data_IF_401628390474
#
_entry.id   IF_401628390474
#
_cell.length_a   1.000
_cell.length_b   1.000
_cell.length_c   1.000
_cell.angle_alpha   90.00
_cell.angle_beta   90.00
_cell.angle_gamma   90.00
#
_symmetry.space_group_name_H-M   'P 1'
#
loop_
_entity.id
_entity.type
_entity.pdbx_description
1 polymer ?
#
# COMPACT_ATOMS: atom_id res chain seq x y z
N UNK A 1 7.32 -11.14 -14.90
CA UNK A 1 6.17 -11.74 -15.07
C UNK A 1 4.59 -11.19 -14.33
N UNK A 2 3.33 -11.40 -15.05
CA UNK A 2 2.12 -9.88 -14.24
C UNK A 2 1.46 -11.45 -13.38
N UNK A 3 1.44 -11.28 -12.35
CA UNK A 3 0.64 -11.66 -11.66
C UNK A 3 -1.14 -10.88 -11.00
N UNK A 4 -2.43 -12.04 -11.14
CA UNK A 4 -3.51 -10.78 -10.55
C UNK A 4 -3.45 -11.03 -9.14
N UNK A 5 -4.08 -9.86 -8.20
CA UNK A 5 -4.07 -10.56 -6.67
C UNK A 5 -4.66 -9.44 -6.04
N UNK A 6 -5.75 -9.35 -4.84
CA UNK A 6 -6.37 -8.41 -4.49
C UNK A 6 -5.27 -7.64 -3.39
N UNK A 7 -4.76 -6.86 -3.01
CA UNK A 7 -4.08 -5.78 -2.07
C UNK A 7 -5.00 -6.09 -0.77
N UNK A 8 -6.16 -5.91 -0.78
CA UNK A 8 -6.65 -5.88 0.70
C UNK A 8 -6.68 -7.52 0.85
N UNK A 9 -6.80 -8.61 0.05
CA UNK A 9 -6.59 -9.57 1.14
C UNK A 9 -5.20 -10.32 1.11
N UNK A 10 -4.03 -9.61 0.93
CA UNK A 10 -2.47 -10.28 1.07
C UNK A 10 -2.48 -10.86 -0.23
N UNK A 11 -0.72 -10.82 -0.55
CA UNK A 11 -0.45 -11.35 -1.37
C UNK A 11 0.53 -12.36 -1.43
N UNK A 12 0.07 -13.42 -2.20
CA UNK A 12 1.09 -14.78 -2.01
C UNK A 12 2.75 -14.45 -2.20
N UNK A 13 3.41 -13.35 -1.97
CA UNK A 13 4.61 -12.99 -2.11
C UNK A 13 5.16 -12.60 -1.07
N UNK A 14 6.40 -13.45 -0.59
CA UNK A 14 7.18 -13.32 0.85
C UNK A 14 7.64 -11.90 1.28
N UNK A 15 7.61 -11.62 2.44
CA UNK A 15 7.73 -10.21 3.02
C UNK A 15 9.21 -10.08 2.69
N UNK A 16 9.73 -8.93 2.41
CA UNK A 16 11.35 -8.34 2.07
C UNK A 16 11.64 -8.96 0.65
N UNK A 17 10.90 -9.15 -0.28
CA UNK A 17 11.18 -9.56 -1.54
C UNK A 17 11.81 -8.69 -2.32
N UNK A 18 11.01 -7.44 -2.59
CA UNK A 18 11.24 -6.40 -3.11
C UNK A 18 12.44 -5.10 -2.63
N UNK A 19 13.08 -4.32 -3.37
CA UNK A 19 13.52 -2.96 -3.06
C UNK A 19 12.62 -2.30 -2.61
N UNK A 20 11.68 -2.18 -3.52
CA UNK A 20 10.37 -1.01 -3.67
C UNK A 20 9.00 -1.47 -4.46
N UNK A 21 8.11 -1.01 -3.94
CA UNK A 21 6.52 -0.66 -4.12
C UNK A 21 6.14 0.17 -4.74
N UNK A 22 5.53 0.55 -5.98
CA UNK A 22 5.13 1.56 -6.39
C UNK A 22 3.42 1.41 -6.96
N UNK A 23 2.49 1.87 -6.41
CA UNK A 23 1.03 1.69 -7.00
C UNK A 23 0.40 3.39 -7.04
N UNK A 24 0.12 3.13 -8.22
CA UNK A 24 -0.49 4.55 -9.25
C UNK A 24 -2.06 4.06 -9.46
N UNK A 25 -3.18 5.16 -8.53
CA UNK A 25 -4.40 4.99 -9.26
C UNK A 25 -4.75 3.78 -8.68
N UNK A 26 -4.52 3.27 -7.37
CA UNK A 26 -5.50 2.10 -6.70
C UNK A 26 -5.64 2.30 -5.81
N UNK A 27 -5.05 3.02 -4.78
CA UNK A 27 -5.60 2.99 -3.84
C UNK A 27 -6.72 4.04 -3.50
N UNK A 28 -7.54 4.21 -2.27
CA UNK A 28 -9.02 4.48 -2.47
C UNK A 28 -10.05 4.01 -1.97
N UNK A 29 -11.19 3.79 -3.10
CA UNK A 29 -12.89 3.33 -2.42
C UNK A 29 -12.54 1.86 -2.37
N UNK A 30 -12.03 1.49 -3.54
CA UNK A 30 -11.73 -0.34 -3.45
C UNK A 30 -10.43 -1.01 -2.47
N UNK A 31 -9.37 -0.21 -2.57
CA UNK A 31 -8.29 -0.80 -1.98
C UNK A 31 -8.17 -0.16 -1.16
N UNK A 32 -8.64 -0.24 0.28
CA UNK A 32 -8.52 0.62 1.80
C UNK A 32 -6.95 0.42 2.01
N UNK A 33 -6.74 1.82 3.33
CA UNK A 33 -5.42 2.44 3.55
C UNK A 33 -5.22 0.88 4.35
N UNK A 34 -5.38 0.07 4.91
CA UNK A 34 -4.96 -1.16 5.73
C UNK A 34 -4.55 -2.00 4.56
N UNK A 35 -4.68 -2.03 3.47
CA UNK A 35 -3.47 -2.64 1.99
C UNK A 35 -2.78 -2.26 1.96
N UNK A 36 -1.70 -0.82 2.42
CA UNK A 36 -0.47 -0.27 2.30
C UNK A 36 0.23 -1.22 3.16
N UNK A 37 -0.09 -1.78 4.21
CA UNK A 37 0.81 -2.74 5.20
C UNK A 37 1.26 -3.90 4.47
N UNK A 38 0.57 -3.99 3.70
CA UNK A 38 0.55 -5.28 2.77
C UNK A 38 2.01 -5.13 1.44
N UNK A 39 1.60 -3.69 1.42
CA UNK A 39 2.56 -3.03 0.05
C UNK A 39 4.00 -3.20 1.09
N UNK A 40 3.86 -2.76 2.53
CA UNK A 40 4.89 -2.65 3.36
C UNK A 40 5.85 -3.93 3.48
N UNK A 41 4.96 -5.04 3.73
CA UNK A 41 5.26 -6.50 3.99
C UNK A 41 6.25 -6.77 2.92
N UNK A 42 6.30 -6.46 1.77
CA UNK A 42 6.71 -7.13 0.70
C UNK A 42 8.28 -6.34 0.54
N UNK A 43 8.33 -5.07 0.67
CA UNK A 43 9.80 -4.47 0.45
C UNK A 43 10.40 -4.38 2.07
N UNK A 44 11.68 -4.64 1.65
CA UNK A 44 12.76 -4.76 2.47
C UNK A 44 12.50 -3.67 3.75
N UNK A 45 13.24 -3.89 4.44
CA UNK A 45 13.91 -2.69 5.54
C UNK A 45 14.45 -1.74 5.00
N UNK A 46 14.11 -0.46 4.87
CA UNK A 46 15.06 0.32 4.06
C UNK A 46 14.90 0.74 2.43
N UNK A 47 13.74 -0.48 2.44
CA UNK A 47 13.22 0.17 0.73
C UNK A 47 12.17 1.30 0.32
N UNK A 48 11.38 1.30 -0.50
CA UNK A 48 10.36 2.29 -0.45
C UNK A 48 9.36 1.75 -1.11
N UNK A 49 8.07 2.60 -0.45
CA UNK A 49 6.93 2.51 -0.84
C UNK A 49 6.65 3.46 -1.09
N UNK A 50 6.07 4.24 -2.15
CA UNK A 50 5.63 4.73 -3.41
C UNK A 50 4.15 4.56 -3.66
N UNK A 51 3.12 5.68 -3.13
CA UNK A 51 1.67 5.38 -3.83
C UNK A 51 1.08 6.59 -4.45
N UNK A 52 -0.10 6.62 -5.25
CA UNK A 52 -1.29 7.84 -4.69
C UNK A 52 -2.30 7.06 -4.73
N UNK A 53 -3.08 8.35 -4.03
CA UNK A 53 -4.08 7.89 -3.73
C UNK A 53 -5.28 9.39 -4.00
N UNK A 54 -6.55 9.43 -4.66
CA UNK A 54 -6.94 10.88 -4.93
C UNK A 54 -7.47 11.37 -3.78
N UNK A 55 -7.02 12.76 -3.56
CA UNK A 55 -7.26 13.36 -2.57
C UNK A 55 -8.58 13.21 -2.17
N UNK A 56 -9.84 13.40 -2.22
CA UNK A 56 -11.04 13.17 -1.57
C UNK A 56 -11.12 11.93 -1.11
N UNK A 57 -10.23 10.42 -1.80
CA UNK A 57 -10.05 9.39 -1.02
C UNK A 57 -9.34 9.45 0.35
N UNK A 58 -8.45 10.39 0.33
CA UNK A 58 -7.13 10.66 0.72
C UNK A 58 -8.03 10.77 2.83
N UNK A 59 -8.22 12.07 2.25
CA UNK A 59 -9.46 13.02 3.70
C UNK A 59 -10.58 11.40 4.12
N UNK A 60 -11.85 10.78 3.24
CA UNK A 60 -12.60 10.62 3.05
C UNK A 60 -12.65 8.77 3.71
N UNK A 61 -11.68 8.28 3.41
CA UNK A 61 -11.48 6.92 3.44
C UNK A 61 -10.26 6.39 4.51
N UNK A 62 -9.86 7.34 5.15
CA UNK A 62 -8.72 7.11 6.54
C UNK A 62 -7.13 6.71 6.05
N UNK A 63 -6.74 7.35 5.10
CA UNK A 63 -5.79 7.53 4.92
C UNK A 63 -4.58 8.57 5.39
N UNK A 64 -5.39 9.72 5.50
CA UNK A 64 -4.59 10.83 6.48
C UNK A 64 -3.88 9.97 7.29
N UNK A 65 -5.15 9.33 8.67
CA UNK A 65 -5.19 8.93 9.27
C UNK A 65 -3.93 7.39 9.11
N UNK A 66 -3.96 6.71 8.33
CA UNK A 66 -2.80 5.65 7.86
C UNK A 66 -1.63 6.05 7.79
N UNK A 67 -1.47 7.07 7.54
CA UNK A 67 0.05 7.82 7.02
C UNK A 67 0.43 8.61 7.87
N UNK A 68 -0.26 9.25 8.84
CA UNK A 68 0.05 9.91 9.98
C UNK A 68 0.69 8.92 11.17
N UNK A 69 -0.10 7.21 11.80
CA UNK A 69 0.35 6.02 11.93
C UNK A 69 1.55 6.00 12.08
N UNK A 70 2.46 5.84 10.77
CA UNK A 70 3.35 4.89 10.34
C UNK A 70 4.47 6.11 9.92
N UNK A 71 4.65 7.58 10.67
CA UNK A 71 5.20 8.35 10.98
C UNK A 71 6.27 8.58 12.15
N UNK A 72 4.88 7.71 13.39
CA UNK A 72 4.82 7.90 14.87
C UNK A 72 6.26 6.82 15.26
#
# INVERSE_FOLDING_TARGET
KLAIADLNAGLEIESARYAAAVSVGVFGQHVAPAALDESMRIVEPGGLVCFSVNERAFDACGFRAKVEALSA
#
